data_IF_802220306129
#
_entry.id   IF_802220306129
#
_cell.length_a   1.000
_cell.length_b   1.000
_cell.length_c   1.000
_cell.angle_alpha   90.00
_cell.angle_beta   90.00
_cell.angle_gamma   90.00
#
_symmetry.space_group_name_H-M   'P 1'
#
loop_
_entity.id
_entity.type
_entity.pdbx_description
1 polymer ?
#
# COMPACT_ATOMS: atom_id res chain seq x y z
N UNK A 1 15.43 4.28 -9.45
CA UNK A 1 14.62 3.46 -8.12
C UNK A 1 15.73 3.63 -7.44
N UNK A 2 15.12 3.45 -5.92
CA UNK A 2 16.29 3.10 -4.60
C UNK A 2 17.10 1.44 -4.80
N UNK A 3 18.30 1.82 -4.89
CA UNK A 3 19.24 0.83 -5.32
C UNK A 3 18.61 -0.04 -3.78
N UNK A 4 18.44 -1.37 -3.88
CA UNK A 4 18.46 -2.36 -2.74
C UNK A 4 19.57 -2.44 -1.74
N UNK A 5 19.81 -1.56 -0.92
CA UNK A 5 20.88 -0.98 -0.02
C UNK A 5 21.14 -2.61 0.33
N UNK A 6 21.94 -3.46 0.54
CA UNK A 6 23.61 -3.87 0.82
C UNK A 6 23.06 -4.68 1.99
N UNK A 7 21.86 -5.05 2.48
CA UNK A 7 21.08 -6.22 3.61
C UNK A 7 20.88 -6.82 2.42
N UNK A 8 21.59 -8.28 2.74
CA UNK A 8 20.45 -9.47 2.40
C UNK A 8 19.14 -9.70 3.35
N UNK A 9 17.99 -8.81 3.33
CA UNK A 9 17.37 -8.67 3.62
C UNK A 9 16.62 -9.98 4.00
N UNK A 10 16.60 -11.59 4.23
CA UNK A 10 16.45 -12.28 4.36
C UNK A 10 15.04 -12.22 3.36
N UNK A 11 14.71 -12.60 2.06
CA UNK A 11 13.53 -12.56 1.23
C UNK A 11 12.26 -12.84 2.74
N UNK A 12 11.18 -12.34 2.35
CA UNK A 12 10.25 -12.86 2.96
C UNK A 12 9.90 -14.21 3.56
N UNK A 13 10.38 -15.20 3.79
CA UNK A 13 10.22 -16.75 3.68
C UNK A 13 9.88 -17.13 4.79
N UNK A 14 8.88 -16.39 5.57
CA UNK A 14 7.87 -16.30 6.66
C UNK A 14 6.67 -16.48 6.25
N UNK A 15 5.69 -17.53 6.27
CA UNK A 15 3.94 -16.96 6.25
C UNK A 15 3.74 -15.50 6.15
N UNK A 16 2.78 -15.35 5.71
CA UNK A 16 1.90 -14.25 6.18
C UNK A 16 1.88 -13.72 7.76
N UNK A 17 1.58 -14.75 8.43
CA UNK A 17 1.65 -14.82 9.87
C UNK A 17 2.56 -14.17 10.33
N UNK A 18 3.58 -15.09 10.16
CA UNK A 18 5.15 -14.60 10.78
C UNK A 18 5.61 -13.39 10.45
N UNK A 19 5.05 -12.21 9.26
CA UNK A 19 5.25 -10.79 8.85
C UNK A 19 4.45 -10.32 9.90
N UNK A 20 3.07 -10.55 9.90
CA UNK A 20 1.92 -10.14 10.78
C UNK A 20 2.45 -9.80 12.05
N UNK A 21 2.80 -10.68 12.71
CA UNK A 21 3.69 -10.79 14.24
C UNK A 21 4.67 -10.08 14.15
N UNK A 22 5.95 -10.14 13.42
CA UNK A 22 6.74 -8.59 13.29
C UNK A 22 6.54 -7.67 13.02
N UNK A 23 5.15 -7.17 12.42
CA UNK A 23 5.01 -5.87 12.09
C UNK A 23 4.26 -5.31 13.20
N UNK A 24 3.08 -6.62 14.24
CA UNK A 24 2.61 -5.87 14.83
C UNK A 24 3.36 -5.87 16.34
N UNK A 25 4.77 -6.70 16.35
CA UNK A 25 5.54 -6.41 17.50
C UNK A 25 6.49 -5.56 17.50
N UNK A 26 6.32 -4.05 16.52
CA UNK A 26 7.13 -3.39 15.85
C UNK A 26 8.50 -3.55 15.76
N UNK A 27 8.88 -4.89 15.18
CA UNK A 27 10.41 -5.37 15.16
C UNK A 27 11.10 -3.86 14.37
N UNK A 28 12.30 -3.41 15.11
CA UNK A 28 13.25 -2.69 14.50
C UNK A 28 13.70 -3.28 13.19
N UNK A 29 14.27 -4.33 13.01
CA UNK A 29 14.94 -5.11 12.32
C UNK A 29 13.78 -5.54 10.63
N UNK A 30 12.68 -5.62 11.27
CA UNK A 30 11.57 -5.97 10.14
C UNK A 30 11.21 -4.63 9.47
N UNK A 31 11.96 -3.66 8.46
CA UNK A 31 11.86 -2.49 7.98
C UNK A 31 11.15 -2.24 6.37
N UNK A 32 11.46 -3.92 6.24
CA UNK A 32 10.37 -3.74 5.01
C UNK A 32 9.55 -5.33 4.77
N UNK A 33 8.58 -5.43 4.12
CA UNK A 33 7.36 -6.37 4.41
C UNK A 33 7.31 -6.47 2.77
N UNK A 34 7.75 -7.83 2.25
CA UNK A 34 7.27 -8.16 0.89
C UNK A 34 6.31 -9.12 0.96
N UNK A 35 4.72 -9.10 0.86
CA UNK A 35 3.70 -10.02 0.78
C UNK A 35 3.11 -10.67 -0.47
N UNK A 36 4.07 -10.51 -1.62
CA UNK A 36 3.72 -10.31 -2.99
C UNK A 36 2.74 -12.09 -3.33
N UNK A 37 1.85 -12.17 -3.98
CA UNK A 37 1.41 -13.40 -4.38
C UNK A 37 1.03 -14.78 -3.34
N UNK A 38 0.63 -14.06 -1.74
CA UNK A 38 0.41 -14.89 -1.12
C UNK A 38 -1.32 -15.86 -0.82
N UNK A 39 -1.95 -14.41 -2.22
CA UNK A 39 -3.51 -14.86 -1.82
C UNK A 39 -3.96 -14.08 -0.98
N UNK A 40 -3.51 -12.78 -0.56
CA UNK A 40 -3.70 -11.54 1.08
C UNK A 40 -5.39 -11.60 0.19
N UNK A 41 -6.54 -11.53 1.30
CA UNK A 41 -8.06 -11.42 0.71
C UNK A 41 -8.31 -9.77 1.65
N UNK A 42 -9.30 -9.47 1.48
CA UNK A 42 -9.63 -8.37 2.39
C UNK A 42 -9.78 -8.40 4.50
N UNK A 43 -9.83 -9.59 4.36
CA UNK A 43 -9.93 -9.84 5.75
C UNK A 43 -8.32 -10.04 6.00
N UNK A 44 -7.46 -10.67 5.52
CA UNK A 44 -6.14 -10.52 5.59
C UNK A 44 -5.59 -8.92 5.74
N UNK A 45 -5.99 -8.25 4.75
CA UNK A 45 -5.51 -6.54 4.81
C UNK A 45 -6.28 -5.73 5.69
N UNK A 46 -7.67 -6.38 6.41
CA UNK A 46 -7.74 -5.67 7.78
C UNK A 46 -7.03 -6.33 8.83
N UNK A 47 -6.44 -7.40 8.96
CA UNK A 47 -5.61 -7.86 10.16
C UNK A 47 -4.24 -6.98 10.09
N UNK A 48 -3.96 -6.55 8.45
CA UNK A 48 -2.75 -6.03 8.12
C UNK A 48 -2.61 -4.50 8.52
N UNK A 49 -3.74 -3.68 8.69
CA UNK A 49 -3.85 -2.56 8.75
C UNK A 49 -3.87 -2.68 10.47
N UNK A 50 -4.10 -3.38 11.16
CA UNK A 50 -4.40 -3.72 12.20
C UNK A 50 -3.22 -4.10 13.35
N UNK A 51 -2.61 -4.68 12.22
CA UNK A 51 -0.74 -4.79 12.91
C UNK A 51 -0.05 -3.70 12.38
N UNK A 52 -0.32 -2.94 11.75
CA UNK A 52 0.53 -1.46 10.99
C UNK A 52 0.39 -0.25 12.69
N UNK A 53 -0.46 -0.30 13.63
CA UNK A 53 -0.86 0.20 14.74
C UNK A 53 0.44 0.84 15.41
N UNK A 54 1.00 1.29 15.62
CA UNK A 54 2.21 1.72 16.31
C UNK A 54 3.06 1.45 15.98
N UNK A 55 3.16 0.98 14.75
CA UNK A 55 4.46 0.35 13.89
C UNK A 55 4.68 1.76 13.07
N UNK A 56 6.13 1.70 13.83
CA UNK A 56 7.51 2.88 13.05
C UNK A 56 8.33 2.13 12.67
N UNK A 57 8.68 0.92 12.38
CA UNK A 57 10.21 0.64 11.77
C UNK A 57 9.92 0.42 10.02
N UNK A 58 8.36 -0.17 9.67
CA UNK A 58 8.68 -0.73 8.46
C UNK A 58 8.12 0.55 7.37
N UNK A 59 8.99 0.74 6.40
CA UNK A 59 9.09 1.67 5.77
C UNK A 59 8.23 1.68 4.31
N UNK A 60 8.75 0.19 4.10
CA UNK A 60 8.55 -0.42 2.85
C UNK A 60 7.50 -1.55 2.92
N UNK A 61 6.05 -1.66 2.27
CA UNK A 61 5.09 -2.65 2.01
C UNK A 61 4.69 -2.92 0.58
N UNK A 62 4.69 -4.24 0.15
CA UNK A 62 4.84 -4.52 -0.75
C UNK A 62 3.55 -5.54 -0.86
N UNK A 63 2.68 -5.70 -1.49
CA UNK A 63 1.40 -6.50 -1.97
C UNK A 63 0.65 -6.85 -3.34
N UNK A 64 1.79 -6.97 -4.19
CA UNK A 64 1.70 -7.10 -5.71
C UNK A 64 1.13 -8.88 -5.82
N UNK A 65 -0.12 -8.59 -6.90
CA UNK A 65 -0.79 -10.23 -7.31
C UNK A 65 -1.04 -10.73 -6.24
N UNK A 66 -1.85 -10.26 -4.78
CA UNK A 66 -3.05 -10.54 -3.74
C UNK A 66 -4.07 -10.74 -4.42
N UNK A 67 -5.34 -10.71 -3.54
CA UNK A 67 -6.74 -10.44 -3.64
C UNK A 67 -7.56 -9.14 -3.27
N UNK A 68 -6.43 -8.49 -3.00
CA UNK A 68 -7.22 -7.44 -1.87
C UNK A 68 -7.96 -6.39 -2.78
N UNK A 69 -9.55 -6.36 -2.61
CA UNK A 69 -10.59 -5.57 -3.18
C UNK A 69 -10.69 -4.40 -2.19
N UNK A 70 -11.66 -3.76 -2.68
CA UNK A 70 -11.95 -2.03 -2.23
C UNK A 70 -11.70 -2.48 -1.04
N UNK A 71 -12.91 -3.12 0.10
CA UNK A 71 -12.91 -2.99 1.54
C UNK A 71 -11.49 -3.03 2.27
N UNK A 72 -10.48 -4.13 1.85
CA UNK A 72 -9.15 -4.44 2.22
C UNK A 72 -8.20 -2.97 2.16
N UNK A 73 -8.26 -2.31 0.57
CA UNK A 73 -8.08 -1.16 0.67
C UNK A 73 -8.77 0.14 1.58
N UNK A 74 -10.06 0.36 2.11
CA UNK A 74 -10.35 1.05 2.77
C UNK A 74 -9.69 0.66 3.96
N UNK A 75 -9.98 -0.80 4.71
CA UNK A 75 -8.81 -0.88 5.76
C UNK A 75 -7.73 0.00 5.70
N UNK A 76 -6.78 -0.39 4.89
CA UNK A 76 -5.24 0.21 4.66
C UNK A 76 -5.27 1.66 4.60
N UNK A 77 -5.87 1.76 4.08
CA UNK A 77 -5.98 3.75 3.57
C UNK A 77 -6.19 4.39 5.30
N UNK A 78 -7.52 3.80 5.86
CA UNK A 78 -7.83 4.34 7.10
C UNK A 78 -6.60 4.06 8.03
N UNK A 79 -5.86 3.12 8.03
CA UNK A 79 -4.13 3.17 8.83
C UNK A 79 -3.64 4.03 8.57
N UNK A 80 -2.96 4.32 7.19
CA UNK A 80 -2.22 5.19 6.69
C UNK A 80 -2.71 6.33 6.89
N UNK A 81 -4.00 7.19 7.05
CA UNK A 81 -4.20 8.44 7.28
C UNK A 81 -3.33 8.79 8.41
N UNK A 82 -2.55 7.78 9.73
CA UNK A 82 -2.43 8.16 10.73
C UNK A 82 -0.55 7.42 11.13
N UNK A 83 -0.24 6.64 9.95
CA UNK A 83 0.90 5.98 9.74
C UNK A 83 1.98 7.28 9.19
N UNK A 84 3.39 7.23 10.07
CA UNK A 84 4.00 8.58 9.68
C UNK A 84 5.47 7.76 9.18
N UNK A 85 5.30 6.26 9.02
CA UNK A 85 6.64 5.56 8.58
C UNK A 85 6.82 4.85 7.29
N UNK A 86 5.44 4.28 6.83
CA UNK A 86 5.31 3.66 5.42
C UNK A 86 5.87 4.89 3.96
N UNK A 87 6.95 4.67 3.99
CA UNK A 87 7.10 5.41 2.54
C UNK A 87 6.56 4.99 0.96
N UNK A 88 6.51 3.57 1.24
CA UNK A 88 6.50 2.93 -0.38
C UNK A 88 5.65 1.82 0.33
N UNK A 89 4.47 2.15 -0.96
CA UNK A 89 3.12 0.83 -1.02
C UNK A 89 3.16 0.43 -2.22
N UNK A 90 3.36 -0.89 -2.58
CA UNK A 90 3.04 -1.20 -3.83
C UNK A 90 1.14 -2.46 -3.75
N UNK A 91 0.68 -2.18 -4.13
CA UNK A 91 -0.93 -2.62 -4.13
C UNK A 91 -0.91 -3.32 -5.63
N UNK A 92 0.09 -3.82 -6.51
CA UNK A 92 -0.23 -4.12 -7.71
C UNK A 92 -0.63 -5.39 -8.49
N UNK A 93 -1.91 -5.28 -9.25
CA UNK A 93 -2.31 -6.71 -9.24
C UNK A 93 -3.30 -7.14 -8.21
N UNK A 94 -3.67 -6.20 -8.11
CA UNK A 94 -4.99 -6.69 -6.78
C UNK A 94 -6.67 -6.26 -7.63
N UNK A 95 -7.61 -5.97 -7.06
CA UNK A 95 -8.94 -5.85 -7.31
C UNK A 95 -9.57 -4.42 -6.61
N UNK A 96 -8.74 -3.24 -6.38
CA UNK A 96 -9.00 -2.12 -5.55
C UNK A 96 -10.09 -2.05 -5.97
N UNK A 97 -10.50 -1.35 -7.18
CA UNK A 97 -11.43 -0.72 -7.82
C UNK A 97 -11.56 0.96 -7.82
N UNK A 98 -12.52 1.51 -8.10
CA UNK A 98 -12.54 2.42 -7.73
C UNK A 98 -13.10 3.20 -6.64
N UNK A 99 -14.12 2.28 -5.44
CA UNK A 99 -13.81 2.69 -4.13
C UNK A 99 -12.52 2.77 -3.52
N UNK A 100 -12.05 1.98 -3.48
CA UNK A 100 -10.78 1.37 -2.74
C UNK A 100 -9.70 2.64 -3.32
N UNK A 101 -9.99 2.98 -4.66
CA UNK A 101 -8.85 4.11 -5.14
C UNK A 101 -9.03 5.53 -4.70
N UNK A 102 -10.68 5.77 -4.30
CA UNK A 102 -11.05 6.79 -3.65
C UNK A 102 -10.72 6.85 -2.83
N UNK A 103 -10.72 5.91 -1.45
CA UNK A 103 -10.08 5.91 0.00
C UNK A 103 -8.82 6.26 0.11
N UNK A 104 -8.14 5.17 -0.82
CA UNK A 104 -6.53 6.01 -0.54
C UNK A 104 -6.56 7.80 -1.48
N UNK A 105 -7.51 7.75 -2.29
CA UNK A 105 -6.85 9.39 -2.36
C UNK A 105 -7.58 10.44 -1.41
N UNK A 106 -8.43 9.92 -0.36
CA UNK A 106 -8.31 10.69 1.13
C UNK A 106 -7.15 10.38 1.86
N UNK A 107 -6.91 9.33 1.91
CA UNK A 107 -5.31 8.55 2.56
C UNK A 107 -4.50 9.53 2.15
N UNK A 108 -4.07 10.21 1.15
CA UNK A 108 -3.36 10.79 0.01
C UNK A 108 -3.54 12.23 0.33
N UNK A 109 -4.73 12.84 1.06
CA UNK A 109 -4.76 14.25 0.97
C UNK A 109 -4.41 14.32 2.58
N UNK A 110 -3.99 14.12 3.64
CA UNK A 110 -4.30 14.16 4.75
C UNK A 110 -2.56 12.75 5.19
N UNK A 111 -1.85 12.31 4.79
CA UNK A 111 -0.84 11.55 5.12
C UNK A 111 0.32 12.42 4.22
N UNK A 112 1.25 12.14 5.38
CA UNK A 112 2.56 13.19 5.02
C UNK A 112 3.72 12.36 4.83
N UNK A 113 3.77 10.53 4.84
CA UNK A 113 4.77 9.82 5.03
C UNK A 113 4.89 9.14 3.35
N UNK A 114 3.88 9.08 2.86
CA UNK A 114 3.73 8.02 1.31
C UNK A 114 4.43 9.09 0.21
N UNK A 115 5.50 8.33 0.33
CA UNK A 115 6.10 9.10 -1.23
C UNK A 115 5.91 8.43 -2.59
N UNK A 116 5.58 6.77 -2.63
CA UNK A 116 5.50 5.93 -3.83
C UNK A 116 3.74 5.50 -3.33
N UNK A 117 3.32 5.43 -4.65
CA UNK A 117 1.93 4.57 -4.70
C UNK A 117 1.96 3.84 -5.89
N UNK A 118 2.00 2.58 -5.82
CA UNK A 118 1.73 1.69 -6.97
C UNK A 118 0.16 0.55 -6.78
N UNK A 119 -0.63 1.33 -7.91
CA UNK A 119 -2.00 0.71 -8.05
C UNK A 119 -2.16 0.71 -9.50
N UNK A 120 -1.22 -0.74 -10.28
CA UNK A 120 -0.80 -1.04 -11.40
C UNK A 120 -1.94 -2.09 -11.47
N UNK A 121 -2.64 -2.23 -12.65
CA UNK A 121 -3.69 -3.44 -12.57
C UNK A 121 -4.56 -3.86 -11.47
N UNK A 122 -5.60 -3.06 -11.44
CA UNK A 122 -6.33 -3.06 -9.80
C UNK A 122 -7.69 -3.01 -10.23
N UNK A 123 -8.44 -3.00 -11.49
CA UNK A 123 -9.39 -2.62 -12.30
C UNK A 123 -10.04 -0.97 -11.78
N UNK A 124 -9.29 -0.35 -11.13
CA UNK A 124 -9.45 1.69 -11.36
C UNK A 124 -9.83 2.17 -12.66
N UNK A 125 -10.91 2.64 -12.79
CA UNK A 125 -11.55 3.73 -13.73
C UNK A 125 -11.22 4.50 -13.54
N UNK A 126 -11.23 5.10 -14.93
CA UNK A 126 -11.07 7.11 -15.07
C UNK A 126 -11.92 8.06 -13.56
N UNK A 127 -13.28 7.02 -13.23
CA UNK A 127 -13.78 7.86 -11.97
C UNK A 127 -12.40 7.85 -10.15
N UNK A 128 -11.91 6.56 -10.06
CA UNK A 128 -11.11 6.34 -9.28
C UNK A 128 -9.98 7.27 -9.44
N UNK A 129 -9.10 7.45 -10.75
CA UNK A 129 -8.03 7.88 -11.36
C UNK A 129 -8.35 9.57 -10.88
N UNK A 130 -9.97 10.00 -11.40
CA UNK A 130 -9.92 11.50 -11.04
C UNK A 130 -9.63 11.38 -9.47
N UNK A 131 -10.18 10.73 -8.61
CA UNK A 131 -10.06 10.72 -7.27
C UNK A 131 -8.34 10.98 -6.99
N UNK A 132 -7.90 10.18 -7.26
CA UNK A 132 -6.49 10.44 -7.06
C UNK A 132 -5.45 11.56 -7.24
N UNK A 133 -6.19 12.00 -8.94
CA UNK A 133 -5.60 13.19 -9.42
C UNK A 133 -6.00 14.37 -8.63
N UNK A 134 -6.95 14.58 -7.83
CA UNK A 134 -7.87 15.55 -7.11
C UNK A 134 -7.13 15.47 -6.05
N UNK A 135 -6.96 14.37 -5.12
CA UNK A 135 -6.11 14.18 -3.75
C UNK A 135 -4.73 15.18 -4.14
N UNK A 136 -4.20 14.82 -5.28
CA UNK A 136 -2.60 15.27 -5.49
C UNK A 136 -2.58 16.48 -5.89
N UNK A 137 -3.46 17.31 -6.76
CA UNK A 137 -3.66 18.37 -6.75
C UNK A 137 -4.06 19.50 -5.46
N UNK A 138 -4.81 19.03 -4.59
CA UNK A 138 -5.06 20.06 -3.64
C UNK A 138 -4.42 20.12 -2.68
N UNK A 139 -4.00 18.68 -1.58
CA UNK A 139 -3.77 18.49 -0.92
C UNK A 139 -2.43 17.98 -0.54
N UNK A 140 -1.83 17.08 -1.17
CA UNK A 140 -0.63 16.28 -0.76
C UNK A 140 0.70 16.98 -1.65
N UNK A 141 2.32 16.60 -1.24
CA UNK A 141 3.27 17.37 -1.46
C UNK A 141 4.35 16.41 -1.06
N UNK A 142 3.85 15.12 -1.01
CA UNK A 142 5.33 14.24 -0.16
C UNK A 142 5.39 13.19 -1.31
N UNK A 143 4.20 12.63 -2.07
CA UNK A 143 4.01 11.63 -2.98
C UNK A 143 4.58 11.82 -4.43
N UNK A 144 5.45 11.88 -4.62
CA UNK A 144 6.53 11.85 -5.98
C UNK A 144 5.91 10.79 -6.79
N UNK A 145 5.71 9.75 -6.48
CA UNK A 145 5.35 8.47 -7.75
C UNK A 145 3.72 7.50 -7.39
N UNK A 146 3.41 8.15 -8.45
CA UNK A 146 1.84 7.51 -8.61
C UNK A 146 2.02 6.50 -9.66
N UNK A 147 1.95 5.29 -9.88
CA UNK A 147 2.09 4.31 -10.73
C UNK A 147 0.29 3.78 -11.06
N UNK A 148 -0.21 3.54 -12.25
CA UNK A 148 -1.01 3.40 -12.90
C UNK A 148 -1.47 2.64 -13.22
N UNK A 149 -0.58 2.17 -14.60
CA UNK A 149 -0.61 1.82 -15.69
C UNK A 149 -1.56 0.06 -15.54
N UNK A 150 -1.93 -0.06 -16.93
CA UNK A 150 -3.05 -0.92 -17.19
C UNK A 150 -4.02 -1.40 -16.16
N UNK A 151 -4.53 0.24 -15.77
CA UNK A 151 -5.99 0.03 -15.21
C UNK A 151 -7.03 0.13 -16.52
N UNK A 152 -8.33 -0.35 -15.66
CA UNK A 152 -9.02 -0.17 -16.65
C UNK A 152 -9.98 1.22 -17.43
N UNK A 153 -9.53 1.60 -18.33
CA UNK A 153 -9.88 3.13 -19.27
C UNK A 153 -8.51 4.07 -18.99
N UNK A 154 -7.78 3.86 -17.77
CA UNK A 154 -6.62 4.40 -17.77
C UNK A 154 -5.60 4.15 -19.04
N UNK A 155 -5.32 4.64 -20.36
CA UNK A 155 -4.76 4.54 -21.43
C UNK A 155 -3.15 4.91 -21.45
N UNK A 156 -2.21 4.37 -21.46
CA UNK A 156 -0.81 4.71 -21.74
C UNK A 156 -0.88 5.73 -22.52
#
# INVERSE_FOLDING_TARGET
>A
MPTISGAMSYLASGSFASCLERIAKNNPSFTEGDLAGRGIGDDDAEQLADALEGNTALYWLSLPGNKIGHRGATKLAEKLKTNETIEYLNLGGNKIADGGASDLAEMLQVNKSLKRLTLINNNITNVGAIKLAEALQWSNSTITDLYLDYNRGISE
#
